data_IF_037205643080
#
_entry.id   IF_037205643080
#
_cell.length_a   1.000
_cell.length_b   1.000
_cell.length_c   1.000
_cell.angle_alpha   90.00
_cell.angle_beta   90.00
_cell.angle_gamma   90.00
#
_symmetry.space_group_name_H-M   'P 1'
#
loop_
_entity.id
_entity.type
_entity.pdbx_description
1 polymer ?
#
# COMPACT_ATOMS: atom_id res chain seq x y z
N UNK A 1 12.98 -1.88 7.52
CA UNK A 1 14.53 -1.60 6.88
C UNK A 1 14.86 -2.30 5.92
N UNK A 2 16.20 -2.07 5.66
CA UNK A 2 16.95 -3.68 4.45
C UNK A 2 15.69 -3.51 2.97
N UNK A 3 14.37 -2.08 2.80
CA UNK A 3 13.47 -1.96 1.96
C UNK A 3 14.42 -2.34 0.62
N UNK A 4 13.62 -3.30 -0.59
CA UNK A 4 13.58 -3.41 -1.49
C UNK A 4 12.28 -3.71 -2.50
N UNK A 5 12.11 -2.07 -3.07
CA UNK A 5 10.64 -1.91 -4.01
C UNK A 5 10.66 -2.98 -5.22
N UNK A 6 10.19 -3.84 -5.70
CA UNK A 6 9.59 -4.22 -6.64
C UNK A 6 8.80 -4.11 -8.10
N UNK A 7 8.75 -3.85 -9.19
CA UNK A 7 7.91 -3.03 -10.38
C UNK A 7 8.20 -4.40 -10.98
N UNK A 8 7.31 -5.82 -11.33
CA UNK A 8 7.93 -6.18 -12.20
C UNK A 8 9.06 -6.97 -11.69
N UNK A 9 10.19 -7.22 -12.71
CA UNK A 9 11.55 -7.94 -12.76
C UNK A 9 12.08 -6.94 -12.14
N UNK A 10 11.90 -5.45 -11.99
CA UNK A 10 12.93 -4.42 -11.30
C UNK A 10 12.79 -4.37 -9.98
N UNK A 11 14.01 -4.39 -9.50
CA UNK A 11 14.58 -4.20 -8.48
C UNK A 11 14.91 -2.61 -7.46
N UNK A 12 14.14 -1.78 -6.98
CA UNK A 12 15.18 -0.83 -6.69
C UNK A 12 15.28 -0.82 -5.28
N UNK A 13 16.54 -0.84 -4.61
CA UNK A 13 16.68 -0.54 -3.00
C UNK A 13 16.32 1.09 -2.37
N UNK A 14 15.39 0.71 -1.26
CA UNK A 14 14.73 2.19 -1.09
C UNK A 14 13.95 1.86 -0.09
N UNK A 15 13.12 2.70 1.10
CA UNK A 15 12.42 2.63 2.12
C UNK A 15 11.02 2.81 1.63
N UNK A 16 10.75 3.77 0.41
CA UNK A 16 9.43 3.99 0.05
C UNK A 16 10.42 4.44 -1.04
N UNK A 17 8.92 4.81 -2.26
CA UNK A 17 9.43 5.60 -3.85
C UNK A 17 10.14 7.12 -3.42
N UNK A 18 11.51 7.17 -4.15
CA UNK A 18 11.95 8.42 -3.91
C UNK A 18 12.90 8.53 -2.22
N UNK A 19 12.85 7.46 -1.28
CA UNK A 19 13.63 7.46 0.01
C UNK A 19 14.44 6.51 0.03
N UNK A 20 15.49 6.41 0.57
CA UNK A 20 16.85 5.82 0.89
C UNK A 20 16.25 4.82 1.59
N UNK A 21 17.00 3.13 1.65
CA UNK A 21 16.78 2.82 2.65
C UNK A 21 17.65 2.68 3.88
N UNK A 22 17.23 2.56 4.68
CA UNK A 22 18.21 2.14 5.98
C UNK A 22 18.64 0.95 6.38
N UNK A 23 20.01 0.56 6.16
CA UNK A 23 20.46 -0.39 6.39
C UNK A 23 21.85 -0.43 7.68
N UNK A 24 22.47 -1.74 8.51
CA UNK A 24 22.90 -1.63 8.87
C UNK A 24 22.03 -1.98 10.85
N UNK A 25 21.19 -1.48 10.90
CA UNK A 25 20.57 -1.88 12.36
C UNK A 25 20.05 -3.22 12.62
N UNK A 26 19.52 -3.46 10.71
CA UNK A 26 18.75 -5.18 11.03
C UNK A 26 20.17 -5.90 11.62
N UNK A 27 21.52 -5.85 11.29
CA UNK A 27 22.47 -6.64 11.59
C UNK A 27 23.26 -6.56 12.78
N UNK A 28 22.97 -5.05 13.14
CA UNK A 28 23.71 -5.14 14.94
C UNK A 28 22.11 -5.62 15.80
N UNK A 29 20.78 -5.23 15.34
CA UNK A 29 20.04 -6.40 16.36
C UNK A 29 20.25 -7.62 16.03
N UNK A 30 20.36 -8.08 14.73
CA UNK A 30 20.29 -9.73 14.88
C UNK A 30 22.08 -9.85 15.70
N UNK A 31 22.68 -9.49 15.99
CA UNK A 31 24.57 -10.19 16.46
C UNK A 31 24.01 -9.72 17.96
N UNK A 32 22.89 -9.02 18.23
CA UNK A 32 22.71 -8.81 20.10
C UNK A 32 21.36 -9.98 20.22
N UNK A 33 20.77 -10.87 19.33
CA UNK A 33 20.44 -11.80 19.44
C UNK A 33 19.05 -11.72 19.43
N UNK A 34 18.15 -10.62 18.53
CA UNK A 34 17.16 -10.37 18.10
C UNK A 34 16.86 -10.77 17.21
N UNK A 35 15.82 -11.97 16.59
CA UNK A 35 15.47 -12.63 15.69
C UNK A 35 14.44 -11.69 14.47
N UNK A 36 14.87 -11.67 12.95
CA UNK A 36 14.08 -10.99 12.19
C UNK A 36 13.68 -11.91 10.75
N UNK A 37 12.28 -11.45 10.22
CA UNK A 37 11.87 -12.15 9.19
C UNK A 37 11.59 -10.78 8.38
N UNK A 38 11.04 -11.16 6.80
CA UNK A 38 10.54 -10.30 6.20
C UNK A 38 9.61 -10.04 5.62
N UNK A 39 8.49 -8.96 5.50
CA UNK A 39 6.88 -8.60 5.02
C UNK A 39 7.40 -7.98 3.67
N UNK A 40 6.33 -8.50 2.85
CA UNK A 40 5.60 -7.05 2.27
C UNK A 40 4.68 -6.79 2.02
N UNK A 41 4.48 -5.78 1.37
CA UNK A 41 2.98 -4.57 1.13
C UNK A 41 3.33 -4.27 0.18
N UNK A 42 2.37 -3.75 -0.78
CA UNK A 42 1.41 -3.79 -1.95
C UNK A 42 0.79 -1.70 -1.89
N UNK A 43 1.08 -1.07 -2.71
CA UNK A 43 1.02 -0.03 -2.93
C UNK A 43 0.37 0.03 -4.35
N UNK A 44 -0.71 1.18 -4.75
CA UNK A 44 -1.36 1.34 -5.97
C UNK A 44 -0.56 2.39 -6.35
N UNK A 45 -1.25 2.37 -8.08
CA UNK A 45 -0.65 3.44 -8.94
C UNK A 45 -1.08 4.62 -8.07
N UNK A 46 -0.69 5.67 -8.74
CA UNK A 46 -1.05 7.53 -8.50
C UNK A 46 -0.93 7.72 -9.87
N UNK A 47 -2.61 8.46 -9.74
CA UNK A 47 -2.50 8.84 -11.52
C UNK A 47 -2.95 10.55 -11.08
N UNK A 48 -2.88 11.06 -12.57
CA UNK A 48 -3.35 12.52 -12.34
C UNK A 48 -4.83 12.89 -12.98
N UNK A 49 -5.57 13.67 -12.23
CA UNK A 49 -6.43 13.56 -12.08
C UNK A 49 -7.06 14.22 -13.67
N UNK A 50 -6.47 14.78 -13.84
CA UNK A 50 -6.28 15.30 -15.60
C UNK A 50 -6.46 14.20 -16.28
N UNK A 51 -6.51 13.33 -16.21
CA UNK A 51 -6.35 12.33 -17.33
C UNK A 51 -7.41 11.01 -17.28
N UNK A 52 -8.44 11.26 -16.04
CA UNK A 52 -9.47 10.04 -15.51
C UNK A 52 -10.84 11.22 -16.41
N UNK A 53 -11.53 10.43 -16.93
CA UNK A 53 -13.23 11.00 -16.68
C UNK A 53 -13.76 10.25 -16.00
N UNK A 54 -14.05 11.40 -14.91
CA UNK A 54 -15.28 11.54 -13.94
C UNK A 54 -16.26 11.16 -14.06
N UNK A 55 -17.17 11.37 -15.14
CA UNK A 55 -18.06 11.34 -16.24
C UNK A 55 -18.89 9.55 -15.76
N UNK A 56 -17.90 8.82 -15.87
CA UNK A 56 -17.58 7.49 -16.01
C UNK A 56 -17.68 6.90 -14.76
N UNK A 57 -17.66 7.63 -13.78
CA UNK A 57 -17.71 7.30 -12.30
C UNK A 57 -18.44 7.55 -11.73
N UNK A 58 -18.96 6.74 -10.45
CA UNK A 58 -19.69 7.44 -9.83
C UNK A 58 -19.24 8.04 -8.36
N UNK A 59 -19.39 9.38 -8.40
CA UNK A 59 -18.43 10.32 -6.92
C UNK A 59 -19.52 10.09 -5.80
N UNK A 60 -18.36 10.01 -4.97
CA UNK A 60 -19.30 9.41 -3.42
C UNK A 60 -18.56 10.44 -2.47
N UNK A 61 -19.38 11.37 -2.47
CA UNK A 61 -19.01 12.99 -1.70
C UNK A 61 -19.25 12.27 -0.22
N UNK A 62 -18.44 13.22 0.56
CA UNK A 62 -18.00 12.99 2.33
C UNK A 62 -19.29 13.81 2.70
N UNK A 63 -19.44 12.96 3.79
CA UNK A 63 -20.14 14.10 4.82
C UNK A 63 -20.27 15.06 5.54
N UNK A 64 -21.19 15.59 5.62
CA UNK A 64 -21.11 17.10 6.22
C UNK A 64 -21.70 17.24 7.84
N UNK A 65 -21.57 16.42 8.33
CA UNK A 65 -22.12 16.46 9.73
C UNK A 65 -20.74 16.85 10.84
N UNK A 66 -21.07 16.64 11.96
CA UNK A 66 -20.09 17.20 13.40
C UNK A 66 -19.49 16.06 13.67
N UNK A 67 -18.86 14.92 12.92
CA UNK A 67 -17.84 13.91 13.45
C UNK A 67 -16.50 14.58 13.50
N UNK A 68 -15.91 14.24 14.01
CA UNK A 68 -14.80 14.73 14.14
C UNK A 68 -13.93 13.34 15.20
N UNK A 69 -12.62 13.17 14.54
CA UNK A 69 -11.73 12.31 15.46
C UNK A 69 -11.17 12.32 16.31
N UNK A 70 -11.15 14.07 17.10
CA UNK A 70 -10.32 14.44 17.96
C UNK A 70 -12.00 15.24 19.02
N UNK A 71 -11.75 14.28 20.61
CA UNK A 71 -12.21 15.09 21.46
C UNK A 71 -12.30 16.24 21.82
N UNK A 72 -11.08 17.08 21.24
CA UNK A 72 -11.26 18.28 21.54
C UNK A 72 -11.58 19.15 21.10
N UNK A 73 -12.20 20.49 22.31
CA UNK A 73 -13.41 21.40 21.32
C UNK A 73 -12.54 22.63 20.69
N UNK A 74 -11.22 22.48 20.45
CA UNK A 74 -10.36 23.27 19.69
C UNK A 74 -10.21 22.84 17.95
N UNK A 75 -10.64 20.90 17.89
CA UNK A 75 -10.32 20.97 16.58
C UNK A 75 -11.69 21.09 16.12
N UNK A 76 -11.19 21.99 14.97
CA UNK A 76 -12.21 22.85 13.68
C UNK A 76 -12.22 22.22 12.39
N UNK A 77 -12.84 21.61 11.67
CA UNK A 77 -12.89 21.14 10.31
C UNK A 77 -12.92 22.48 9.54
N UNK A 78 -11.68 22.43 8.89
CA UNK A 78 -11.06 23.75 8.20
C UNK A 78 -10.63 23.51 7.17
N UNK A 79 -10.37 21.88 6.86
CA UNK A 79 -10.58 21.44 5.31
C UNK A 79 -11.47 21.47 4.34
N UNK A 80 -11.47 21.74 2.77
CA UNK A 80 -12.62 21.19 2.36
C UNK A 80 -12.36 20.16 2.08
N UNK A 81 -13.95 19.83 1.97
CA UNK A 81 -14.24 18.10 1.79
C UNK A 81 -14.28 17.90 0.01
N UNK A 82 -13.15 17.07 -0.29
CA UNK A 82 -13.22 16.16 -1.51
C UNK A 82 -14.09 15.05 -1.71
N UNK A 83 -14.52 14.86 -3.17
CA UNK A 83 -15.48 13.50 -3.29
C UNK A 83 -14.43 12.44 -3.54
N UNK A 84 -14.82 11.45 -2.92
CA UNK A 84 -13.88 9.74 -4.05
C UNK A 84 -14.86 9.80 -4.92
N UNK A 85 -14.01 9.03 -5.80
CA UNK A 85 -15.50 8.45 -7.11
C UNK A 85 -14.60 6.78 -7.01
N UNK A 86 -16.13 6.12 -7.34
CA UNK A 86 -16.07 4.89 -7.59
C UNK A 86 -15.76 4.34 -8.98
N UNK A 87 -15.48 3.23 -9.12
CA UNK A 87 -15.50 2.98 -10.47
C UNK A 87 -15.04 1.02 -10.52
N UNK A 88 -15.18 0.29 -11.13
CA UNK A 88 -14.91 -1.08 -11.53
C UNK A 88 -13.78 -1.57 -12.54
N UNK A 89 -13.51 -2.38 -12.32
CA UNK A 89 -12.56 -3.22 -13.19
C UNK A 89 -13.26 -3.96 -13.76
N UNK A 90 -12.92 -4.40 -15.45
CA UNK A 90 -14.01 -5.38 -16.07
C UNK A 90 -12.67 -6.63 -16.76
N UNK A 91 -13.59 -7.05 -17.06
CA UNK A 91 -12.80 -8.80 -17.59
C UNK A 91 -11.86 -8.71 -18.62
N UNK A 92 -11.99 -7.52 -19.55
CA UNK A 92 -10.21 -7.08 -20.64
C UNK A 92 -8.86 -6.46 -19.42
N UNK A 93 -9.63 -5.55 -18.77
CA UNK A 93 -8.46 -5.20 -17.41
C UNK A 93 -7.69 -7.00 -16.98
N UNK A 94 -9.00 -7.53 -16.76
CA UNK A 94 -8.34 -9.10 -15.84
C UNK A 94 -7.40 -10.08 -16.85
N UNK A 95 -7.77 -9.84 -17.88
CA UNK A 95 -6.99 -10.20 -19.42
C UNK A 95 -5.51 -9.64 -19.43
N UNK A 96 -5.80 -8.68 -19.60
CA UNK A 96 -4.47 -8.27 -19.57
C UNK A 96 -3.88 -8.36 -18.21
N UNK A 97 -4.14 -8.05 -17.12
CA UNK A 97 -3.54 -8.50 -15.85
C UNK A 97 -2.82 -9.91 -15.60
N UNK A 98 -3.86 -11.14 -16.32
CA UNK A 98 -3.37 -12.61 -16.28
C UNK A 98 -2.13 -12.63 -17.20
N UNK A 99 -1.84 -11.92 -18.25
CA UNK A 99 -0.89 -11.90 -19.07
C UNK A 99 0.34 -11.51 -18.38
N UNK A 100 0.33 -10.68 -17.20
CA UNK A 100 1.57 -10.13 -16.34
C UNK A 100 2.26 -11.25 -15.39
N UNK A 101 0.95 -11.99 -14.93
CA UNK A 101 1.28 -13.18 -13.98
C UNK A 101 2.73 -13.56 -13.68
N UNK A 102 3.21 -13.86 -15.13
CA UNK A 102 4.44 -15.02 -14.90
C UNK A 102 5.62 -14.05 -14.93
N UNK A 103 5.39 -12.66 -14.87
CA UNK A 103 6.50 -11.25 -14.56
C UNK A 103 6.32 -11.09 -13.35
N UNK A 104 4.83 -11.40 -12.47
CA UNK A 104 4.66 -10.51 -10.96
C UNK A 104 5.73 -11.37 -10.57
N UNK A 105 6.40 -10.31 -9.18
CA UNK A 105 7.51 -10.88 -8.54
C UNK A 105 6.59 -12.18 -7.35
N UNK A 106 5.32 -11.71 -6.88
CA UNK A 106 4.59 -12.58 -6.24
C UNK A 106 4.78 -13.75 -6.71
N UNK A 107 4.43 -13.94 -7.68
CA UNK A 107 4.14 -15.90 -8.84
C UNK A 107 5.58 -16.41 -8.72
N UNK A 108 6.46 -15.61 -9.50
CA UNK A 108 7.46 -15.64 -10.19
C UNK A 108 8.92 -16.25 -9.17
N UNK A 109 8.38 -15.90 -7.79
CA UNK A 109 9.69 -16.53 -6.64
C UNK A 109 10.68 -15.24 -6.37
N UNK A 110 10.72 -14.45 -6.72
CA UNK A 110 11.55 -13.11 -6.87
C UNK A 110 10.95 -12.71 -5.29
N UNK A 111 9.26 -12.56 -4.96
CA UNK A 111 8.93 -12.53 -3.17
C UNK A 111 9.04 -13.83 -2.71
N UNK A 112 9.38 -13.50 -1.51
CA UNK A 112 9.38 -15.02 -1.11
C UNK A 112 9.16 -14.52 0.39
N UNK A 113 8.93 -13.02 0.76
CA UNK A 113 8.59 -12.89 2.20
C UNK A 113 6.43 -12.80 2.45
N UNK A 114 6.73 -13.13 3.01
CA UNK A 114 5.36 -13.45 4.17
C UNK A 114 4.34 -11.74 3.76
N UNK A 115 3.22 -11.69 3.02
CA UNK A 115 2.48 -11.14 2.95
C UNK A 115 1.22 -11.04 3.85
N UNK A 116 0.43 -9.96 3.43
CA UNK A 116 -1.10 -9.89 4.73
C UNK A 116 -1.97 -9.75 3.89
N UNK A 117 -2.38 -11.30 4.74
CA UNK A 117 -3.99 -12.33 4.52
C UNK A 117 -5.09 -11.59 3.67
N UNK A 118 -5.36 -10.31 4.25
CA UNK A 118 -6.34 -9.54 4.33
C UNK A 118 -6.36 -8.70 3.06
N UNK A 119 -5.49 -8.03 2.66
CA UNK A 119 -5.49 -7.03 1.53
C UNK A 119 -4.47 -7.27 -0.03
N UNK A 120 -4.78 -8.41 -0.47
CA UNK A 120 -4.46 -9.14 -1.80
C UNK A 120 -4.29 -7.96 -2.98
N UNK A 121 -3.36 -7.85 -3.34
CA UNK A 121 -2.91 -7.46 -4.74
C UNK A 121 -3.76 -7.44 -5.72
N UNK A 122 -3.92 -6.86 -6.74
CA UNK A 122 -4.76 -6.95 -7.72
C UNK A 122 -4.93 -8.05 -8.50
N UNK A 123 -3.64 -8.66 -8.69
CA UNK A 123 -3.17 -9.68 -9.69
C UNK A 123 -3.32 -10.89 -8.66
N UNK A 124 -3.28 -11.21 -7.20
CA UNK A 124 -3.96 -12.29 -6.36
C UNK A 124 -5.20 -12.02 -6.03
N UNK A 125 -6.17 -10.59 -6.24
CA UNK A 125 -7.70 -10.86 -6.54
C UNK A 125 -8.19 -11.78 -7.39
N UNK A 126 -7.28 -11.38 -8.63
CA UNK A 126 -8.32 -12.12 -9.97
C UNK A 126 -7.71 -13.55 -9.72
N UNK A 127 -6.52 -13.92 -9.26
CA UNK A 127 -6.62 -15.55 -9.32
C UNK A 127 -7.28 -15.76 -8.03
N UNK A 128 -7.43 -15.63 -6.65
CA UNK A 128 -8.25 -16.21 -5.88
C UNK A 128 -9.60 -15.83 -6.29
N UNK A 129 -10.30 -14.91 -6.48
CA UNK A 129 -11.56 -15.15 -6.82
C UNK A 129 -11.79 -14.52 -8.30
N UNK A 130 -11.59 -15.53 -9.48
CA UNK A 130 -11.74 -16.17 -10.76
C UNK A 130 -13.15 -15.93 -11.31
N UNK A 131 -14.26 -16.28 -10.53
CA UNK A 131 -15.31 -16.45 -10.66
C UNK A 131 -16.03 -14.67 -10.88
N UNK A 132 -15.28 -13.83 -10.05
CA UNK A 132 -15.66 -12.73 -10.21
C UNK A 132 -15.20 -11.55 -11.47
N UNK A 133 -16.10 -11.37 -12.31
CA UNK A 133 -16.06 -10.22 -13.30
C UNK A 133 -15.70 -9.11 -13.32
N UNK A 134 -15.69 -8.51 -11.99
CA UNK A 134 -15.70 -7.18 -11.71
C UNK A 134 -14.67 -7.04 -10.47
N UNK A 135 -14.03 -6.00 -10.06
CA UNK A 135 -13.94 -5.40 -8.70
C UNK A 135 -13.95 -4.19 -8.38
N UNK A 136 -14.30 -3.32 -7.79
CA UNK A 136 -14.54 -2.00 -7.43
C UNK A 136 -13.33 -1.55 -7.01
N UNK A 137 -12.60 -0.16 -7.02
CA UNK A 137 -12.31 0.59 -7.48
C UNK A 137 -12.56 1.69 -6.55
N UNK A 138 -11.97 2.33 -5.85
CA UNK A 138 -11.94 4.09 -5.34
C UNK A 138 -10.77 5.04 -5.69
N UNK A 139 -11.27 5.99 -6.09
CA UNK A 139 -10.58 7.23 -6.65
C UNK A 139 -10.36 8.31 -5.26
N UNK A 140 -9.11 8.23 -5.11
CA UNK A 140 -9.37 9.08 -3.90
C UNK A 140 -8.01 10.28 -3.83
N UNK A 141 -8.65 11.50 -3.60
CA UNK A 141 -7.73 12.42 -3.85
C UNK A 141 -6.15 12.51 -2.72
N UNK A 142 -5.00 12.43 -3.30
CA UNK A 142 -4.17 12.67 -2.10
C UNK A 142 -4.09 14.36 -1.24
N UNK A 143 -4.39 15.34 -2.17
CA UNK A 143 -4.85 16.50 -1.29
C UNK A 143 -5.28 17.42 -1.77
N UNK A 144 -5.57 18.48 -1.69
CA UNK A 144 -6.48 19.59 -2.06
C UNK A 144 -5.64 20.75 -3.23
N UNK A 145 -4.32 20.41 -3.11
CA UNK A 145 -3.45 21.33 -4.00
C UNK A 145 -2.90 20.75 -4.97
N UNK A 146 -3.03 19.29 -5.00
CA UNK A 146 -2.05 18.48 -5.82
C UNK A 146 -3.43 17.79 -6.96
N UNK A 147 -3.19 17.20 -8.21
CA UNK A 147 -3.69 16.26 -9.31
C UNK A 147 -3.57 15.05 -9.04
N UNK A 148 -2.81 14.81 -7.73
CA UNK A 148 -2.52 13.23 -7.63
C UNK A 148 -3.66 12.47 -6.95
N UNK A 149 -3.82 11.29 -7.23
CA UNK A 149 -5.24 10.81 -6.85
C UNK A 149 -4.74 9.27 -6.58
N UNK A 150 -4.53 8.46 -5.43
CA UNK A 150 -4.50 7.06 -5.08
C UNK A 150 -6.01 6.30 -5.79
N UNK A 151 -5.64 5.69 -6.15
CA UNK A 151 -6.06 4.36 -6.27
C UNK A 151 -6.94 2.84 -6.04
N UNK A 152 -7.07 3.13 -4.76
CA UNK A 152 -7.80 2.52 -4.11
C UNK A 152 -8.17 0.76 -4.36
N UNK A 153 -7.67 -0.25 -4.50
CA UNK A 153 -8.48 -1.54 -4.82
C UNK A 153 -7.17 -1.72 -5.86
N UNK A 154 -6.32 -1.31 -6.40
CA UNK A 154 -5.43 -1.21 -7.05
C UNK A 154 -3.92 -1.67 -6.92
N UNK A 155 -3.51 -2.24 -5.93
CA UNK A 155 -2.48 -2.49 -5.56
C UNK A 155 -1.45 -3.44 -6.01
N UNK A 156 -0.55 -3.40 -7.06
CA UNK A 156 0.11 -4.35 -7.61
C UNK A 156 1.77 -4.08 -7.75
N UNK A 157 2.36 -5.45 -8.29
CA UNK A 157 3.65 -5.36 -8.16
C UNK A 157 3.93 -5.73 -9.68
N UNK A 158 3.06 -5.98 -10.63
CA UNK A 158 3.41 -5.81 -12.16
C UNK A 158 4.10 -5.29 -12.63
N UNK A 159 4.75 -4.97 -13.96
CA UNK A 159 5.21 -4.23 -15.20
C UNK A 159 4.25 -3.45 -15.60
N UNK A 160 5.05 -2.00 -15.21
CA UNK A 160 4.17 -0.99 -15.69
C UNK A 160 3.23 -0.85 -16.81
N UNK A 161 4.05 -1.83 -17.97
CA UNK A 161 3.26 -1.60 -18.98
C UNK A 161 2.10 -2.36 -18.72
N UNK A 162 2.55 -3.26 -18.20
CA UNK A 162 0.61 -3.77 -17.83
C UNK A 162 -0.16 -3.24 -16.78
N UNK A 163 0.49 -2.77 -15.76
CA UNK A 163 -0.47 -1.85 -14.97
C UNK A 163 -1.22 -1.08 -15.98
N UNK A 164 -0.25 0.09 -16.75
CA UNK A 164 -0.94 0.76 -17.44
C UNK A 164 -2.14 0.12 -18.52
N UNK A 165 -1.55 -0.90 -19.66
CA UNK A 165 -2.70 -1.40 -20.22
C UNK A 165 -3.73 -1.75 -19.42
N UNK A 166 -3.59 -2.43 -18.43
CA UNK A 166 -5.07 -2.89 -17.76
C UNK A 166 -5.87 -1.72 -17.39
N UNK A 167 -5.36 -0.66 -16.81
CA UNK A 167 -6.43 0.58 -16.32
C UNK A 167 -6.75 1.28 -17.50
N UNK A 168 -6.22 1.50 -19.02
CA UNK A 168 -6.70 1.57 -20.43
C UNK A 168 -8.09 1.17 -20.20
N UNK A 169 -7.69 0.00 -19.88
CA UNK A 169 -9.15 -1.03 -20.37
C UNK A 169 -10.41 -0.53 -19.89
N UNK A 170 -10.32 0.23 -18.67
CA UNK A 170 -11.35 0.63 -17.66
C UNK A 170 -11.68 1.99 -18.23
N UNK A 171 -13.12 2.46 -19.05
CA UNK A 171 -13.60 3.34 -19.80
C UNK A 171 -13.19 5.03 -18.77
N UNK A 172 -13.22 5.13 -17.89
CA UNK A 172 -12.91 6.03 -16.93
C UNK A 172 -11.54 6.38 -16.95
N UNK A 173 -10.48 5.21 -16.71
CA UNK A 173 -8.93 5.54 -16.98
C UNK A 173 -8.19 5.51 -18.48
N UNK A 174 -9.55 5.18 -19.73
CA UNK A 174 -8.83 5.08 -20.99
C UNK A 174 -7.55 5.93 -21.20
N UNK A 175 -7.48 7.04 -21.30
CA UNK A 175 -6.20 8.28 -21.26
C UNK A 175 -5.69 8.36 -19.92
N UNK A 176 -5.40 7.20 -19.23
CA UNK A 176 -4.82 7.68 -17.59
C UNK A 176 -3.20 8.03 -18.30
N UNK A 177 -2.82 8.64 -17.38
CA UNK A 177 -1.29 8.89 -17.17
C UNK A 177 -1.33 8.74 -15.20
N UNK A 178 0.19 8.16 -15.18
CA UNK A 178 0.83 7.05 -13.97
C UNK A 178 1.50 8.37 -13.45
N UNK A 179 1.83 8.96 -12.31
CA UNK A 179 2.99 10.01 -11.85
C UNK A 179 3.77 8.89 -10.99
N UNK A 180 3.21 7.39 -10.55
CA UNK A 180 3.91 6.29 -9.67
C UNK A 180 3.28 5.16 -9.93
N UNK A 181 4.32 4.18 -9.99
CA UNK A 181 3.74 3.00 -10.49
C UNK A 181 3.08 2.05 -9.09
N UNK A 182 2.28 1.13 -9.50
CA UNK A 182 1.68 0.76 -8.29
C UNK A 182 3.04 -0.40 -7.60
N UNK A 183 3.48 -0.57 -6.59
CA UNK A 183 4.83 -1.61 -6.39
C UNK A 183 4.61 -2.52 -5.19
N UNK A 184 5.27 -3.54 -4.94
CA UNK A 184 5.26 -3.92 -3.78
C UNK A 184 6.81 -3.24 -2.74
N UNK A 185 6.55 -3.38 -1.73
CA UNK A 185 8.10 -2.97 -0.72
C UNK A 185 8.03 -4.24 -0.07
N UNK A 186 9.31 -5.04 0.15
CA UNK A 186 9.77 -5.46 1.32
C UNK A 186 10.67 -5.28 2.00
N UNK A 187 10.64 -5.50 3.55
CA UNK A 187 11.01 -4.68 4.34
C UNK A 187 11.34 -6.09 5.78
N UNK A 188 12.52 -5.75 6.61
CA UNK A 188 12.71 -6.19 7.65
C UNK A 188 11.51 -6.35 8.92
N UNK A 189 11.27 -6.78 9.62
CA UNK A 189 10.17 -7.04 10.71
C UNK A 189 11.08 -7.76 11.85
N UNK A 190 10.47 -7.87 12.96
CA UNK A 190 10.90 -8.17 14.39
C UNK A 190 9.33 -9.06 14.60
N UNK A 191 9.64 -10.47 15.02
CA UNK A 191 8.39 -10.96 15.72
C UNK A 191 7.99 -10.02 16.68
N UNK A 192 6.69 -9.65 16.97
CA UNK A 192 6.63 -9.19 18.15
C UNK A 192 6.07 -10.04 19.40
N UNK A 193 6.26 -11.08 19.44
CA UNK A 193 6.34 -12.03 20.58
C UNK A 193 7.48 -12.52 20.95
N UNK A 194 8.46 -10.90 20.76
CA UNK A 194 10.14 -11.08 20.92
C UNK A 194 9.83 -9.92 22.51
N UNK A 195 8.72 -9.10 22.05
CA UNK A 195 8.56 -7.90 22.95
C UNK A 195 7.63 -8.47 24.09
N UNK A 196 7.58 -7.67 25.68
CA UNK A 196 6.42 -7.68 26.67
C UNK A 196 5.53 -6.79 26.27
N UNK A 197 4.51 -6.96 26.95
CA UNK A 197 3.15 -6.37 26.58
C UNK A 197 2.94 -4.50 26.92
N UNK A 198 4.61 -4.04 27.42
CA UNK A 198 4.58 -2.21 27.35
C UNK A 198 5.69 -2.35 26.10
N UNK A 199 5.89 -3.24 25.05
CA UNK A 199 6.54 -3.02 23.74
C UNK A 199 8.22 -2.82 23.73
N UNK A 200 8.49 -3.53 25.43
CA UNK A 200 10.21 -3.64 25.33
C UNK A 200 10.33 -4.61 24.95
N UNK A 201 11.73 -4.65 24.60
CA UNK A 201 12.24 -5.78 23.99
C UNK A 201 12.33 -6.82 24.97
N UNK A 202 12.46 -8.43 24.89
CA UNK A 202 13.16 -9.03 26.54
C UNK A 202 14.67 -9.07 26.29
N UNK A 203 14.97 -9.28 25.19
CA UNK A 203 16.49 -9.64 25.11
C UNK A 203 17.32 -8.17 25.39
N UNK A 204 17.29 -7.03 25.10
CA UNK A 204 17.93 -5.75 25.54
C UNK A 204 16.75 -4.83 26.44
N UNK A 205 16.88 -4.61 27.50
CA UNK A 205 16.45 -3.66 28.22
C UNK A 205 16.33 -1.64 27.98
N UNK A 206 15.49 -0.88 28.13
CA UNK A 206 14.96 0.18 27.31
C UNK A 206 14.80 0.30 26.07
N UNK A 207 14.95 -0.96 25.24
CA UNK A 207 14.69 -0.80 24.21
C UNK A 207 13.41 -0.76 23.63
N UNK A 208 12.87 -0.85 22.84
CA UNK A 208 10.99 -0.26 22.63
C UNK A 208 10.88 -0.47 20.76
N UNK A 209 9.75 -1.11 20.59
CA UNK A 209 9.76 -1.38 19.01
C UNK A 209 8.26 -1.04 18.66
N UNK A 210 7.78 -0.25 17.64
CA UNK A 210 6.72 0.56 17.29
C UNK A 210 6.35 0.58 15.67
N UNK A 211 5.33 0.35 15.81
CA UNK A 211 4.52 0.09 14.16
C UNK A 211 5.02 -0.98 13.31
N UNK A 212 5.39 -0.34 12.25
CA UNK A 212 5.77 -1.40 10.79
C UNK A 212 6.58 -2.34 11.40
N UNK A 213 7.75 -1.77 12.34
CA UNK A 213 8.97 -2.57 12.88
C UNK A 213 8.70 -3.92 13.53
N UNK A 214 6.97 -4.01 13.79
CA UNK A 214 6.73 -5.45 14.81
C UNK A 214 5.41 -5.85 13.94
N UNK A 215 5.65 -5.74 12.38
CA UNK A 215 5.10 -6.29 11.15
C UNK A 215 3.07 -5.82 11.21
N UNK A 216 2.97 -4.79 11.86
CA UNK A 216 1.30 -3.98 11.53
C UNK A 216 2.07 -3.41 10.38
N UNK A 217 0.60 -3.03 9.56
CA UNK A 217 0.87 -2.35 7.80
C UNK A 217 0.31 -1.36 7.80
N UNK A 218 -0.71 -0.39 9.19
CA UNK A 218 -1.54 0.41 9.12
C UNK A 218 -0.90 1.41 9.84
N UNK A 219 -1.39 2.41 9.55
CA UNK A 219 -0.84 4.00 10.20
C UNK A 219 -1.32 4.21 11.91
N UNK A 220 -2.76 3.83 11.98
CA UNK A 220 -3.71 3.87 13.05
C UNK A 220 -2.39 2.81 14.33
N UNK A 221 -2.59 1.72 13.98
CA UNK A 221 -1.59 0.72 14.71
C UNK A 221 -0.01 0.94 15.46
N UNK A 222 0.41 1.57 13.90
CA UNK A 222 1.59 2.47 14.18
C UNK A 222 1.46 3.24 15.10
N UNK A 223 0.60 4.34 15.24
CA UNK A 223 0.23 5.67 15.97
C UNK A 223 0.35 4.75 17.56
N UNK A 224 -0.88 4.11 17.31
CA UNK A 224 -1.25 3.23 18.94
C UNK A 224 -0.24 3.10 19.34
N UNK A 225 0.60 1.74 18.77
CA UNK A 225 1.89 1.26 19.38
C UNK A 225 2.83 2.37 19.94
N UNK A 226 3.09 3.61 18.98
CA UNK A 226 4.11 4.52 19.42
C UNK A 226 3.34 5.20 20.77
N UNK A 227 2.31 5.62 20.74
CA UNK A 227 1.86 5.84 22.04
C UNK A 227 2.18 5.05 23.40
N UNK A 228 2.53 3.83 23.44
CA UNK A 228 2.60 2.95 24.05
C UNK A 228 4.06 2.57 24.85
N UNK A 229 4.56 2.66 23.28
CA UNK A 229 6.63 2.91 23.71
C UNK A 229 7.28 3.95 24.29
N UNK A 230 5.92 5.13 24.00
CA UNK A 230 6.50 6.45 24.63
C UNK A 230 6.75 6.79 25.72
#
# INVERSE_FOLDING_TARGET
MNGLMHIGKTQIRGGRVSEPAATGLTEQLLSLGIQTDRMKTGTPVRIDARSVHFDEMDEQPGENDFHKFSYMDSSRRILKQLSCWTTFTNEACHDILREGLPDSPLYNGQIKSIGPRYCPSIETKIVTFADKTQHQLFLEPEGETTQEYYLNGFSSSLPLNIQLRALQAIPAFRDVQIYRPGYAIEYDFFDPTQLRHNLETKQIKNLFFAGQINGTTGYEEAGGQGLVAG
#
